data_IF_587899923326
#
_entry.id   IF_587899923326
#
_cell.length_a   1.000
_cell.length_b   1.000
_cell.length_c   1.000
_cell.angle_alpha   90.00
_cell.angle_beta   90.00
_cell.angle_gamma   90.00
#
_symmetry.space_group_name_H-M   'P 1'
#
loop_
_entity.id
_entity.type
_entity.pdbx_description
1 polymer ?
#
# COMPACT_ATOMS: atom_id res chain seq x y z
N UNK A 1 -13.15 1.26 1.39
CA UNK A 1 -13.26 2.13 -0.13
C UNK A 1 -14.63 1.83 -0.93
N UNK A 2 -15.06 2.30 -1.68
CA UNK A 2 -15.72 1.91 -2.52
C UNK A 2 -14.81 1.16 -3.82
N UNK A 3 -15.47 0.14 -4.38
CA UNK A 3 -14.69 0.07 -5.56
C UNK A 3 -14.38 0.67 -6.37
N UNK A 4 -13.74 0.52 -7.33
CA UNK A 4 -13.34 1.94 -8.57
C UNK A 4 -12.30 1.54 -8.66
N UNK A 5 -11.69 2.53 -9.66
CA UNK A 5 -10.37 3.09 -10.12
C UNK A 5 -9.72 4.12 -9.29
N UNK A 6 -8.31 3.94 -8.69
CA UNK A 6 -7.61 4.95 -8.25
C UNK A 6 -6.34 5.29 -8.75
N UNK A 7 -5.96 6.49 -8.71
CA UNK A 7 -4.58 6.68 -8.76
C UNK A 7 -3.50 7.08 -7.17
N UNK A 8 -2.43 6.37 -7.87
CA UNK A 8 -1.57 5.62 -6.19
C UNK A 8 -0.54 6.58 -6.80
N UNK A 9 0.06 7.40 -6.11
CA UNK A 9 1.06 8.54 -6.36
C UNK A 9 1.58 9.28 -5.44
N UNK A 10 3.04 9.86 -5.89
CA UNK A 10 3.67 10.66 -4.77
C UNK A 10 2.67 11.83 -4.69
N UNK A 11 2.52 12.19 -3.29
CA UNK A 11 2.71 13.75 -3.11
C UNK A 11 3.91 14.40 -3.42
N UNK A 12 4.08 15.70 -4.37
CA UNK A 12 4.75 16.68 -4.93
C UNK A 12 4.52 17.83 -3.93
N UNK A 13 3.58 17.97 -3.07
CA UNK A 13 3.48 19.13 -2.27
C UNK A 13 4.21 19.70 -0.93
N UNK A 14 4.43 18.06 -0.19
CA UNK A 14 5.29 18.33 1.23
C UNK A 14 6.50 17.45 0.90
N UNK A 15 7.75 18.18 1.59
CA UNK A 15 9.35 17.53 1.42
C UNK A 15 8.90 16.59 2.10
N UNK A 16 7.66 15.75 2.70
CA UNK A 16 7.56 14.52 3.01
C UNK A 16 7.12 13.34 2.35
N UNK A 17 7.44 12.20 2.72
CA UNK A 17 7.65 11.29 1.49
C UNK A 17 5.59 10.54 2.18
N UNK A 18 5.03 11.54 1.17
CA UNK A 18 3.63 10.76 0.69
C UNK A 18 2.76 10.26 -0.15
N UNK A 19 2.07 9.52 0.13
CA UNK A 19 1.28 8.63 -0.88
C UNK A 19 0.04 9.16 -0.59
N UNK A 20 -0.37 9.53 -2.37
CA UNK A 20 -2.05 10.11 -2.20
C UNK A 20 -2.20 9.08 -2.90
N UNK A 21 -3.49 8.49 -2.47
CA UNK A 21 -4.64 7.40 -3.29
C UNK A 21 -5.79 8.31 -3.68
N UNK A 22 -6.10 8.70 -4.88
CA UNK A 22 -7.62 9.48 -5.49
C UNK A 22 -7.94 8.58 -6.24
N UNK A 23 -9.62 8.92 -6.05
CA UNK A 23 -10.38 8.21 -7.11
C UNK A 23 -10.41 8.93 -8.32
N UNK A 24 -10.34 8.31 -9.58
CA UNK A 24 -9.97 8.53 -10.76
C UNK A 24 -11.86 9.84 -11.11
N UNK A 25 -12.71 8.70 -10.50
CA UNK A 25 -13.72 9.86 -10.54
C UNK A 25 -14.06 10.35 -9.02
N UNK A 26 -14.30 11.91 -8.93
CA UNK A 26 -14.78 12.29 -7.86
C UNK A 26 -13.75 13.20 -6.98
N UNK A 27 -14.36 13.50 -5.44
CA UNK A 27 -13.40 14.19 -4.92
C UNK A 27 -12.73 13.52 -3.85
N UNK A 28 -13.03 12.25 -3.86
CA UNK A 28 -12.61 11.38 -2.54
C UNK A 28 -11.09 10.93 -2.88
N UNK A 29 -10.05 11.16 -1.84
CA UNK A 29 -9.02 10.82 -2.08
C UNK A 29 -8.49 11.28 -0.44
N UNK A 30 -7.06 10.10 -0.23
CA UNK A 30 -6.62 9.55 1.01
C UNK A 30 -5.15 10.17 0.69
N UNK A 31 -4.68 10.94 1.84
CA UNK A 31 -3.55 10.88 2.00
C UNK A 31 -3.09 10.39 3.43
N UNK A 32 -1.64 9.12 2.92
CA UNK A 32 -0.81 8.83 3.82
C UNK A 32 0.88 9.01 3.87
N UNK A 33 1.21 9.27 5.18
CA UNK A 33 2.60 8.98 5.39
C UNK A 33 3.23 7.78 5.26
N UNK A 34 4.63 7.88 4.39
CA UNK A 34 4.83 6.59 4.24
C UNK A 34 6.68 6.79 4.68
N UNK A 35 6.97 5.70 4.26
CA UNK A 35 8.57 5.68 4.37
C UNK A 35 9.25 4.97 3.39
N UNK A 36 10.35 5.20 2.89
CA UNK A 36 11.01 4.55 1.77
C UNK A 36 11.60 3.11 2.62
N UNK A 37 11.33 2.02 1.61
CA UNK A 37 11.76 0.79 1.24
C UNK A 37 12.95 0.09 0.54
N UNK A 38 13.77 -0.14 0.92
CA UNK A 38 14.52 -0.77 -0.62
C UNK A 38 14.26 -1.83 -0.74
N UNK A 39 14.16 -2.72 -1.98
CA UNK A 39 14.11 -3.73 -2.34
C UNK A 39 15.82 -4.55 -2.60
N UNK A 40 16.12 -5.49 -2.77
CA UNK A 40 17.35 -6.26 -3.67
C UNK A 40 17.28 -5.89 -4.62
N UNK A 41 16.30 -6.41 -5.57
CA UNK A 41 16.30 -6.16 -7.00
C UNK A 41 15.99 -4.80 -7.34
N UNK A 42 15.82 -4.41 -8.27
CA UNK A 42 14.99 -3.41 -9.80
C UNK A 42 13.69 -4.18 -9.62
N UNK A 43 12.51 -3.74 -8.92
CA UNK A 43 11.16 -4.24 -9.57
C UNK A 43 11.39 -3.84 -10.84
N UNK A 44 10.55 -4.89 -11.88
CA UNK A 44 10.02 -4.98 -12.71
C UNK A 44 8.57 -4.42 -13.11
N UNK A 45 8.06 -4.63 -11.64
CA UNK A 45 6.81 -4.12 -12.28
C UNK A 45 6.04 -3.48 -11.22
N UNK A 46 5.15 -2.32 -11.93
CA UNK A 46 4.62 -1.65 -10.48
C UNK A 46 3.55 -2.64 -9.80
N UNK A 47 3.44 -2.20 -8.67
CA UNK A 47 2.61 -3.31 -7.42
C UNK A 47 2.11 -2.69 -6.37
N UNK A 48 1.04 -3.15 -6.17
CA UNK A 48 0.27 -2.97 -4.75
C UNK A 48 0.54 -3.78 -3.73
N UNK A 49 1.86 -3.93 -2.62
CA UNK A 49 1.21 -5.24 -1.15
C UNK A 49 0.86 -5.10 -0.58
N UNK A 50 -0.57 -6.15 -0.32
CA UNK A 50 -1.40 -5.73 0.75
C UNK A 50 -0.83 -6.75 1.50
N UNK A 51 -1.51 -6.63 2.96
CA UNK A 51 -1.60 -7.54 4.25
C UNK A 51 -3.19 -7.77 4.35
N UNK A 52 -2.79 -9.35 4.04
CA UNK A 52 -4.30 -10.07 3.91
C UNK A 52 -4.26 -10.66 5.47
N UNK A 53 -5.82 -10.45 6.40
CA UNK A 53 -6.11 -10.87 7.28
C UNK A 53 -7.60 -11.72 6.99
N UNK A 54 -7.72 -12.61 6.90
CA UNK A 54 -9.09 -13.43 6.33
C UNK A 54 -9.64 -13.12 4.94
N UNK A 55 -10.46 -11.64 4.96
CA UNK A 55 -11.21 -11.00 3.74
C UNK A 55 -10.54 -9.93 3.77
N UNK A 56 -9.40 -9.44 4.67
CA UNK A 56 -9.32 -7.78 5.44
C UNK A 56 -7.78 -7.82 4.29
N UNK A 57 -7.91 -6.38 3.63
CA UNK A 57 -6.68 -5.96 2.65
C UNK A 57 -5.97 -5.24 3.54
N UNK A 58 -5.36 -4.85 3.75
CA UNK A 58 -3.99 -3.54 3.95
C UNK A 58 -3.06 -3.30 3.32
N UNK A 59 -3.38 -2.33 2.61
CA UNK A 59 -1.98 -1.60 1.87
C UNK A 59 -1.11 -1.21 2.94
N UNK A 60 0.21 -2.27 2.06
CA UNK A 60 1.75 -2.19 3.29
C UNK A 60 2.50 -1.58 2.67
N UNK A 61 2.59 -1.87 1.07
CA UNK A 61 3.73 -1.43 0.52
C UNK A 61 3.60 -0.91 -1.01
N UNK A 62 3.82 -0.06 -1.90
CA UNK A 62 3.58 0.34 -3.22
C UNK A 62 5.22 0.47 -3.51
N UNK A 63 5.44 0.05 -5.13
CA UNK A 63 6.31 -0.80 -5.97
C UNK A 63 6.10 0.19 -7.17
N UNK A 64 7.34 0.82 -7.37
CA UNK A 64 7.20 1.17 -8.80
C UNK A 64 8.22 0.72 -9.59
N UNK A 65 8.17 -0.02 -11.29
CA UNK A 65 8.77 -0.57 -12.03
C UNK A 65 10.19 -0.08 -12.87
N UNK A 66 11.24 0.05 -12.73
CA UNK A 66 12.40 0.31 -12.88
C UNK A 66 12.81 1.09 -11.39
N UNK A 67 12.50 0.88 -10.63
CA UNK A 67 13.34 1.09 -9.35
C UNK A 67 13.65 -0.14 -8.06
N UNK A 68 14.41 0.24 -7.60
CA UNK A 68 15.01 -0.77 -6.01
C UNK A 68 14.14 -0.29 -4.97
N UNK A 69 13.30 0.81 -4.75
CA UNK A 69 13.05 1.87 -3.78
C UNK A 69 11.74 1.67 -3.89
N UNK A 70 10.63 1.78 -3.13
CA UNK A 70 9.43 1.80 -2.34
C UNK A 70 8.89 2.37 -1.30
N UNK A 71 7.69 2.85 -1.40
CA UNK A 71 6.79 3.12 -0.47
C UNK A 71 5.88 2.05 1.03
N UNK A 72 6.61 2.34 2.03
CA UNK A 72 6.17 1.46 3.14
C UNK A 72 5.49 2.55 3.89
N UNK A 73 3.81 1.89 4.11
CA UNK A 73 2.81 2.24 4.53
C UNK A 73 2.69 1.64 6.36
N UNK A 74 2.65 2.58 7.95
CA UNK A 74 2.66 2.33 9.02
C UNK A 74 1.20 1.57 8.50
N UNK A 75 1.01 0.63 9.62
CA UNK A 75 -0.21 0.07 9.68
C UNK A 75 -1.21 1.07 10.17
N UNK A 76 -2.45 1.00 9.66
CA UNK A 76 -3.33 1.53 10.45
C UNK A 76 -4.04 1.32 11.23
N UNK A 77 -4.69 1.95 12.56
CA UNK A 77 -4.89 1.74 13.52
C UNK A 77 -6.36 0.63 13.79
N UNK A 78 -6.90 0.28 12.74
CA UNK A 78 -7.26 -0.99 12.49
C UNK A 78 -7.02 -2.07 12.34
N UNK A 79 -5.71 -2.06 11.25
CA UNK A 79 -5.23 -2.82 11.01
C UNK A 79 -4.71 -3.43 12.29
N UNK A 80 -3.68 -2.39 12.82
CA UNK A 80 -2.99 -2.92 13.94
C UNK A 80 -3.87 -4.05 15.01
N UNK A 81 -5.49 -3.49 15.76
CA UNK A 81 -6.44 -4.37 16.50
C UNK A 81 -6.72 -5.63 15.64
N UNK A 82 -6.91 -6.23 14.30
CA UNK A 82 -6.70 -7.12 13.55
C UNK A 82 -5.50 -8.05 13.80
N UNK A 83 -4.32 -7.68 13.38
CA UNK A 83 -3.30 -8.30 13.64
C UNK A 83 -2.94 -8.72 15.03
N UNK A 84 -3.45 -8.07 15.86
CA UNK A 84 -3.52 -8.36 17.51
C UNK A 84 -4.13 -8.97 17.84
N UNK A 85 -5.65 -9.27 17.10
CA UNK A 85 -6.11 -10.67 17.81
C UNK A 85 -6.10 -11.60 16.84
N UNK A 86 -5.48 -11.59 15.38
CA UNK A 86 -4.79 -13.06 14.16
C UNK A 86 -3.80 -13.45 15.37
N UNK A 87 -2.94 -12.69 15.74
CA UNK A 87 -1.56 -13.13 15.89
C UNK A 87 -1.88 -14.12 17.51
N UNK A 88 -3.15 -13.94 18.42
CA UNK A 88 -3.20 -14.36 19.54
C UNK A 88 -4.20 -16.02 18.84
N UNK A 89 -4.29 -16.04 17.54
CA UNK A 89 -4.68 -17.32 17.05
C UNK A 89 -3.85 -17.68 16.27
N UNK A 90 -2.61 -17.39 16.51
CA UNK A 90 -1.51 -18.21 15.82
C UNK A 90 -1.35 -17.83 14.16
N UNK A 91 -1.69 -16.77 13.79
CA UNK A 91 -2.36 -16.40 12.24
C UNK A 91 -0.72 -15.29 12.24
N UNK A 92 -0.37 -15.67 11.28
CA UNK A 92 0.73 -14.23 10.45
C UNK A 92 -0.54 -14.01 9.48
N UNK A 93 -0.30 -12.66 9.04
CA UNK A 93 -0.73 -11.99 7.47
C UNK A 93 0.00 -12.70 6.39
N UNK A 94 -1.04 -13.12 5.53
CA UNK A 94 -0.63 -12.98 4.18
C UNK A 94 -0.17 -12.02 3.12
N UNK A 95 1.00 -11.93 2.23
CA UNK A 95 1.39 -10.93 1.63
C UNK A 95 0.69 -10.85 0.15
N UNK A 96 -0.36 -10.28 -0.32
CA UNK A 96 -1.07 -9.67 -1.49
C UNK A 96 -0.16 -9.17 -2.25
N UNK A 97 0.03 -9.55 -3.43
CA UNK A 97 0.68 -8.76 -4.26
C UNK A 97 -0.41 -8.10 -5.71
N UNK A 98 -0.49 -7.32 -5.94
CA UNK A 98 -1.47 -7.00 -7.20
C UNK A 98 -0.76 -5.92 -7.69
N UNK A 99 -0.80 -6.72 -9.31
CA UNK A 99 0.58 -6.03 -10.48
C UNK A 99 -0.52 -5.03 -11.08
N UNK A 100 0.00 -3.99 -11.13
CA UNK A 100 -0.60 -3.12 -12.41
C UNK A 100 -0.21 -3.33 -13.42
N UNK A 101 -1.23 -3.23 -14.47
CA UNK A 101 -0.99 -3.20 -15.99
C UNK A 101 -0.32 -2.08 -16.64
N UNK A 102 0.71 -1.97 -17.48
CA UNK A 102 1.89 -0.63 -17.81
C UNK A 102 0.22 -0.35 -18.47
N UNK A 103 -0.01 0.96 -18.33
CA UNK A 103 -0.80 2.10 -18.82
C UNK A 103 -0.29 1.87 -21.05
#
# INVERSE_FOLDING_TARGET
>A
MPAGQYLVGRSTQASAEGLVVRRTEGRAGVFALTREIQAEEVQRDSKLVFRRYGDQYFLAEVWISGRSTGRGLPGSRKERLIAKENAKHGGNPEKVAIVGDKP
#
